data_IF_580951653213
#
_entry.id   IF_580951653213
#
_cell.length_a   1.000
_cell.length_b   1.000
_cell.length_c   1.000
_cell.angle_alpha   90.00
_cell.angle_beta   90.00
_cell.angle_gamma   90.00
#
_symmetry.space_group_name_H-M   'P 1'
#
loop_
_entity.id
_entity.type
_entity.pdbx_description
1 polymer ?
#
# COMPACT_ATOMS: atom_id res chain seq x y z
N UNK A 1 -6.90 11.97 18.94
CA UNK A 1 -5.92 11.96 19.42
C UNK A 1 -5.19 13.39 20.19
N UNK A 2 -5.29 13.04 21.54
CA UNK A 2 -4.38 14.31 22.51
C UNK A 2 -3.37 13.88 22.45
N UNK A 3 -2.55 14.96 21.73
CA UNK A 3 -1.23 15.49 21.61
C UNK A 3 -0.42 14.75 22.86
N UNK A 4 0.54 14.71 22.53
CA UNK A 4 1.72 13.85 23.89
C UNK A 4 1.24 15.36 24.78
N UNK A 5 1.09 14.73 26.57
CA UNK A 5 0.84 15.58 27.57
C UNK A 5 2.44 16.42 27.89
N UNK A 6 2.69 17.53 26.65
CA UNK A 6 3.72 18.16 27.14
C UNK A 6 3.36 19.70 27.70
N UNK A 7 4.87 19.44 28.78
CA UNK A 7 4.45 20.76 29.60
C UNK A 7 5.11 22.16 29.00
N UNK A 8 5.90 21.87 27.82
CA UNK A 8 5.93 23.18 27.25
C UNK A 8 7.01 22.72 25.85
N UNK A 9 6.56 23.33 24.50
CA UNK A 9 6.91 23.08 23.62
C UNK A 9 7.94 24.27 22.76
N UNK A 10 8.93 24.24 22.77
CA UNK A 10 9.82 25.21 21.93
C UNK A 10 10.29 25.06 21.12
N UNK A 11 11.18 26.20 20.20
CA UNK A 11 11.36 25.94 18.76
C UNK A 11 12.70 26.03 18.88
N UNK A 12 13.72 24.78 18.07
CA UNK A 12 15.17 24.58 18.02
C UNK A 12 15.50 24.92 16.87
N UNK A 13 16.84 25.38 16.78
CA UNK A 13 17.20 25.40 15.25
C UNK A 13 18.03 24.05 15.01
N UNK A 14 17.92 23.10 13.68
CA UNK A 14 17.91 22.22 13.61
C UNK A 14 19.87 22.19 13.39
N UNK A 15 20.37 22.95 13.03
CA UNK A 15 22.01 23.26 12.96
C UNK A 15 22.17 23.24 14.48
N UNK A 16 21.76 23.38 15.66
CA UNK A 16 21.90 23.46 17.34
C UNK A 16 21.95 22.25 17.89
N UNK A 17 21.03 21.27 16.93
CA UNK A 17 20.71 20.03 17.32
C UNK A 17 21.32 18.57 16.63
N UNK A 18 21.54 19.02 15.24
CA UNK A 18 22.54 18.24 14.54
C UNK A 18 23.65 19.13 13.96
N UNK A 19 24.71 18.19 13.69
CA UNK A 19 25.60 18.24 12.95
C UNK A 19 25.61 17.95 11.37
N UNK A 20 25.42 18.69 10.57
CA UNK A 20 24.52 18.15 8.94
C UNK A 20 26.16 18.00 8.22
N UNK A 21 25.99 17.38 7.83
CA UNK A 21 26.77 16.21 6.58
C UNK A 21 27.11 16.19 5.02
N UNK A 22 27.14 16.29 4.17
CA UNK A 22 26.92 15.91 2.48
C UNK A 22 27.40 14.75 2.68
N UNK A 23 26.44 13.66 2.11
CA UNK A 23 27.08 12.58 1.36
C UNK A 23 27.70 12.80 0.08
N UNK A 24 28.09 11.45 -0.01
CA UNK A 24 29.58 11.23 -1.33
C UNK A 24 28.90 10.72 -2.84
N UNK A 25 29.33 11.45 -3.22
CA UNK A 25 28.94 10.80 -5.07
C UNK A 25 29.82 9.36 -5.11
N UNK A 26 28.83 8.48 -5.46
CA UNK A 26 29.75 7.30 -5.92
C UNK A 26 29.18 6.53 -7.28
N UNK A 27 29.19 6.61 -8.52
CA UNK A 27 28.78 6.21 -9.83
C UNK A 27 28.41 4.59 -9.76
N UNK A 28 27.66 4.23 -10.52
CA UNK A 28 27.17 2.92 -10.50
C UNK A 28 28.43 2.01 -11.22
N UNK A 29 29.44 2.48 -11.92
CA UNK A 29 30.43 1.92 -12.54
C UNK A 29 31.71 2.01 -11.09
N UNK A 30 31.46 2.67 -10.29
CA UNK A 30 32.44 2.57 -9.05
C UNK A 30 31.93 1.76 -7.97
N UNK A 31 30.75 1.45 -8.02
CA UNK A 31 30.10 0.92 -6.81
C UNK A 31 30.59 -0.91 -7.03
N UNK A 32 31.34 -1.34 -5.92
CA UNK A 32 31.85 -2.80 -5.74
C UNK A 32 30.47 -3.71 -5.43
N UNK A 33 30.14 -4.69 -5.46
CA UNK A 33 29.35 -5.37 -4.83
C UNK A 33 29.44 -5.55 -3.26
N UNK A 34 28.51 -5.58 -2.42
CA UNK A 34 28.92 -6.37 -0.97
C UNK A 34 27.56 -5.86 -0.06
N UNK A 35 27.61 -5.77 1.21
CA UNK A 35 26.75 -5.85 2.28
C UNK A 35 26.64 -4.57 2.39
N UNK A 36 27.48 -3.50 2.83
CA UNK A 36 26.86 -2.27 3.16
C UNK A 36 26.08 -1.26 2.49
N UNK A 37 24.90 -0.66 3.37
CA UNK A 37 23.53 -0.21 2.36
C UNK A 37 23.92 1.18 1.92
N UNK A 38 23.27 1.85 0.82
CA UNK A 38 23.68 2.92 -0.15
C UNK A 38 22.75 2.96 -0.14
N UNK A 39 22.52 4.58 0.45
CA UNK A 39 21.56 5.54 0.91
C UNK A 39 21.37 6.45 -0.29
N UNK A 40 20.42 6.62 -1.26
CA UNK A 40 20.24 7.56 -2.36
C UNK A 40 18.76 8.09 -2.36
N UNK A 41 18.89 8.89 -2.95
CA UNK A 41 17.61 10.17 -2.76
C UNK A 41 16.25 9.12 -3.39
N UNK A 42 15.43 8.26 -2.47
CA UNK A 42 14.54 7.50 -2.57
C UNK A 42 13.23 7.73 -1.01
N UNK A 43 12.24 7.73 -1.78
CA UNK A 43 11.23 7.33 -0.49
C UNK A 43 10.59 5.96 -0.29
N UNK A 44 11.36 4.91 -0.60
CA UNK A 44 11.30 3.74 -0.47
C UNK A 44 12.65 2.88 0.22
N UNK A 45 12.25 1.48 0.77
CA UNK A 45 13.13 1.06 1.84
C UNK A 45 13.96 1.43 2.51
N UNK A 46 13.93 2.53 2.98
CA UNK A 46 14.45 3.10 4.41
C UNK A 46 15.31 3.92 3.33
N UNK A 47 15.59 4.68 2.37
CA UNK A 47 16.60 5.06 1.24
C UNK A 47 17.47 4.34 0.95
N UNK A 48 17.54 2.93 0.78
CA UNK A 48 18.82 2.27 0.47
C UNK A 48 17.95 1.65 -1.06
N UNK A 49 19.21 2.21 -1.97
CA UNK A 49 18.62 2.19 -3.49
C UNK A 49 19.79 1.38 -4.16
N UNK A 50 21.04 0.58 -3.13
CA UNK A 50 21.72 -0.49 -3.54
C UNK A 50 22.59 -1.21 -2.09
N UNK A 51 23.25 -2.23 -2.33
CA UNK A 51 24.27 -2.61 -1.54
C UNK A 51 25.62 -2.71 -1.91
N UNK A 52 26.66 -2.43 -1.07
CA UNK A 52 28.15 -1.85 -1.84
C UNK A 52 28.97 -2.45 -1.05
N UNK A 53 30.16 -2.69 -1.74
CA UNK A 53 31.54 -3.16 -0.68
C UNK A 53 32.56 -1.95 -0.87
N UNK A 54 32.04 -0.56 -0.73
CA UNK A 54 32.73 0.58 -1.02
C UNK A 54 32.98 0.97 0.54
N UNK A 55 34.11 1.43 1.10
CA UNK A 55 33.80 1.62 2.49
C UNK A 55 35.21 3.01 2.93
N UNK A 56 35.48 3.65 2.08
CA UNK A 56 35.96 4.62 1.97
C UNK A 56 35.49 6.16 2.54
N UNK A 57 34.16 6.19 2.83
CA UNK A 57 33.41 7.47 3.06
C UNK A 57 32.03 7.18 3.78
N UNK A 58 32.17 5.96 4.42
CA UNK A 58 30.94 5.70 5.17
C UNK A 58 31.05 6.43 7.10
N UNK A 59 29.41 6.48 6.98
CA UNK A 59 28.92 6.94 7.94
C UNK A 59 28.63 5.77 9.21
N UNK A 60 28.81 6.28 10.44
CA UNK A 60 28.26 5.30 11.44
C UNK A 60 26.79 4.83 11.66
N UNK A 61 25.98 4.01 12.08
CA UNK A 61 24.92 3.61 12.70
C UNK A 61 24.47 5.09 13.46
N UNK A 62 23.25 4.94 13.96
CA UNK A 62 22.42 6.06 14.82
C UNK A 62 22.43 7.24 14.30
N UNK A 63 22.65 6.99 12.70
CA UNK A 63 22.41 8.62 12.40
C UNK A 63 21.24 9.10 11.22
N UNK A 64 20.34 10.24 11.23
CA UNK A 64 19.42 10.46 10.59
C UNK A 64 19.57 11.30 8.78
N UNK A 65 19.28 9.96 8.08
CA UNK A 65 19.23 10.73 6.53
C UNK A 65 18.23 11.33 6.07
N UNK A 66 18.65 12.63 5.70
CA UNK A 66 17.63 13.38 4.55
C UNK A 66 17.58 13.76 3.16
N UNK A 67 16.94 13.34 2.07
CA UNK A 67 16.88 14.08 1.00
C UNK A 67 17.06 15.09 0.71
N UNK A 68 17.72 16.04 0.14
CA UNK A 68 17.57 17.02 -0.50
C UNK A 68 17.61 17.04 -2.22
N UNK A 69 17.55 16.35 -2.26
CA UNK A 69 17.55 16.76 -3.90
C UNK A 69 16.73 15.29 -4.00
N UNK A 70 15.67 15.04 -5.36
CA UNK A 70 14.90 14.00 -6.07
C UNK A 70 13.78 13.59 -4.57
N UNK A 71 13.63 13.21 -3.85
CA UNK A 71 12.70 12.70 -2.87
C UNK A 71 13.16 13.79 -1.62
N UNK A 72 13.08 15.20 -2.31
CA UNK A 72 13.25 16.07 -0.78
C UNK A 72 12.39 15.65 0.01
N UNK A 73 13.14 15.87 1.40
CA UNK A 73 11.96 16.15 2.72
C UNK A 73 12.03 14.35 3.03
N UNK A 74 12.11 13.35 2.16
CA UNK A 74 12.33 11.97 3.02
C UNK A 74 13.47 11.67 3.96
N UNK A 75 13.23 11.59 4.79
CA UNK A 75 14.14 11.01 5.92
C UNK A 75 13.78 9.62 6.62
N UNK A 76 14.92 9.03 7.24
CA UNK A 76 15.18 8.15 7.39
C UNK A 76 16.61 8.08 8.43
N UNK A 77 15.87 7.11 9.68
CA UNK A 77 17.09 6.60 10.73
C UNK A 77 17.83 5.34 10.30
N UNK A 78 18.94 5.44 9.68
CA UNK A 78 20.06 4.36 9.80
C UNK A 78 20.29 3.49 10.99
N UNK A 79 20.00 2.52 11.14
CA UNK A 79 20.44 1.19 12.22
C UNK A 79 21.85 0.77 12.12
N UNK A 80 22.63 0.98 10.88
CA UNK A 80 23.64 0.33 10.33
C UNK A 80 24.84 1.34 10.16
N UNK A 81 25.77 0.85 9.81
CA UNK A 81 26.48 1.42 9.12
C UNK A 81 26.18 1.89 7.77
N UNK A 82 26.62 2.85 6.90
CA UNK A 82 26.02 2.98 5.50
C UNK A 82 26.97 4.09 4.97
N UNK A 83 26.44 4.27 3.43
CA UNK A 83 26.87 5.14 2.04
C UNK A 83 26.30 6.28 2.50
N UNK A 84 25.98 7.79 2.18
CA UNK A 84 25.31 8.22 1.77
C UNK A 84 25.53 8.78 0.47
N UNK A 85 24.64 8.81 -0.57
CA UNK A 85 25.04 9.69 -2.10
C UNK A 85 24.87 10.92 -1.56
N UNK A 86 25.66 11.97 -3.03
CA UNK A 86 25.87 13.16 -2.59
C UNK A 86 24.19 14.19 -3.01
N UNK A 87 23.40 13.56 -2.95
CA UNK A 87 21.79 13.83 -2.98
C UNK A 87 21.24 13.59 -1.47
N UNK A 88 21.93 13.02 -0.65
CA UNK A 88 21.49 13.45 0.57
C UNK A 88 22.50 13.53 1.89
N UNK A 89 21.65 14.41 2.68
CA UNK A 89 22.25 15.03 4.09
C UNK A 89 21.83 14.07 4.57
N UNK A 90 23.22 14.37 5.67
CA UNK A 90 23.67 13.22 6.86
C UNK A 90 23.22 14.39 8.03
N UNK A 91 22.47 13.98 9.13
CA UNK A 91 22.07 14.67 10.57
C UNK A 91 22.82 13.74 11.48
N UNK A 92 23.85 14.17 12.27
CA UNK A 92 24.80 13.29 13.53
C UNK A 92 23.67 14.33 14.78
N UNK A 93 23.51 13.68 15.60
CA UNK A 93 22.82 14.28 16.75
C UNK A 93 24.25 14.76 17.11
N UNK A 94 24.27 15.98 17.82
CA UNK A 94 24.89 17.13 19.39
C UNK A 94 25.25 15.93 20.45
N UNK A 95 23.80 15.82 20.72
CA UNK A 95 23.24 15.13 22.44
C UNK A 95 23.40 13.57 21.97
N UNK A 96 23.23 12.67 22.98
CA UNK A 96 23.31 11.12 23.05
C UNK A 96 21.75 11.19 22.84
N UNK A 97 21.45 10.92 22.00
CA UNK A 97 19.34 10.27 21.59
C UNK A 97 19.50 8.91 21.00
N UNK A 98 18.60 8.35 21.39
CA UNK A 98 18.65 6.82 20.95
C UNK A 98 17.70 6.94 19.55
N UNK A 99 17.32 5.59 18.98
CA UNK A 99 16.32 5.33 18.38
C UNK A 99 15.13 6.20 18.13
N UNK A 100 14.49 5.85 19.28
CA UNK A 100 13.29 6.18 19.39
C UNK A 100 12.69 7.92 19.77
N UNK A 101 13.73 8.60 20.25
CA UNK A 101 14.36 9.88 19.76
C UNK A 101 13.83 10.38 18.57
N UNK A 102 15.27 9.33 17.68
CA UNK A 102 15.36 9.71 16.32
C UNK A 102 13.75 9.69 15.49
N UNK A 103 13.21 8.68 16.05
CA UNK A 103 12.02 8.09 15.06
C UNK A 103 11.00 9.33 15.29
N UNK A 104 11.24 10.06 16.43
CA UNK A 104 10.11 11.16 16.72
C UNK A 104 10.22 12.43 15.68
N UNK A 105 11.01 12.64 15.45
CA UNK A 105 11.64 13.85 14.62
C UNK A 105 11.48 13.52 13.02
N UNK A 106 11.39 12.44 12.60
CA UNK A 106 11.37 11.77 11.02
C UNK A 106 10.29 12.85 10.58
N UNK A 107 9.39 12.23 10.89
CA UNK A 107 7.61 13.29 10.92
C UNK A 107 7.86 14.75 10.30
N UNK A 108 8.19 14.96 11.24
CA UNK A 108 8.78 17.04 11.46
C UNK A 108 9.52 16.80 10.39
N UNK A 109 10.64 16.52 10.65
CA UNK A 109 12.08 16.65 9.06
C UNK A 109 11.42 16.44 7.90
N UNK A 110 10.30 15.31 7.43
CA UNK A 110 9.28 15.45 6.46
C UNK A 110 8.46 16.20 6.01
N UNK A 111 7.74 16.62 6.82
CA UNK A 111 7.08 18.10 6.82
C UNK A 111 7.91 18.90 6.24
N UNK A 112 9.17 19.46 7.07
CA UNK A 112 9.34 20.43 6.75
C UNK A 112 10.04 20.65 5.09
N UNK A 113 10.40 19.57 4.66
CA UNK A 113 11.15 19.07 3.62
C UNK A 113 9.79 19.31 2.11
N UNK A 114 9.00 19.36 2.76
CA UNK A 114 7.37 19.69 1.88
C UNK A 114 7.46 21.04 1.09
N UNK A 115 8.30 22.06 2.09
CA UNK A 115 8.30 23.14 1.19
C UNK A 115 9.36 23.36 0.02
N UNK A 116 10.36 22.43 -0.11
CA UNK A 116 11.23 22.69 -0.43
C UNK A 116 11.03 21.53 -2.42
N UNK A 117 12.06 21.62 -3.05
CA UNK A 117 11.87 21.02 -4.60
C UNK A 117 13.00 21.26 -4.83
N UNK A 118 13.07 20.75 -6.31
CA UNK A 118 13.89 20.73 -7.78
C UNK A 118 14.38 22.13 -7.73
N UNK A 119 13.24 23.77 -7.37
CA UNK A 119 13.68 25.06 -7.53
C UNK A 119 14.20 25.30 -6.64
N UNK A 120 13.97 24.97 -5.38
CA UNK A 120 14.41 25.18 -4.48
C UNK A 120 14.76 24.42 -2.78
N UNK A 121 16.08 23.74 -3.48
CA UNK A 121 16.71 22.47 -2.75
C UNK A 121 16.97 22.81 -1.26
N UNK A 122 16.67 22.01 -0.60
CA UNK A 122 16.92 22.29 0.55
C UNK A 122 18.21 21.89 1.33
N UNK A 123 19.36 22.58 0.92
CA UNK A 123 20.61 22.43 1.26
C UNK A 123 21.56 22.26 2.44
N UNK A 124 22.32 22.25 3.11
CA UNK A 124 22.67 22.25 4.75
C UNK A 124 22.67 23.43 5.07
N UNK A 125 23.20 25.07 4.02
CA UNK A 125 23.34 25.89 4.89
C UNK A 125 21.60 26.25 5.02
N UNK A 126 20.81 26.33 4.19
CA UNK A 126 19.25 26.37 4.54
C UNK A 126 18.47 25.28 5.75
N UNK A 127 19.11 24.21 5.48
CA UNK A 127 18.27 23.24 6.68
C UNK A 127 18.68 23.27 8.02
N UNK A 128 20.43 23.63 8.21
CA UNK A 128 20.60 24.47 9.49
C UNK A 128 19.86 25.47 10.41
N UNK A 129 19.32 26.48 9.51
CA UNK A 129 18.23 27.19 10.20
C UNK A 129 16.74 27.07 10.17
N UNK A 130 16.40 25.51 9.61
CA UNK A 130 15.21 25.66 10.05
C UNK A 130 15.09 25.42 11.63
N UNK A 131 13.58 25.81 11.71
CA UNK A 131 13.01 25.59 13.20
C UNK A 131 12.26 24.42 13.06
N UNK A 132 12.62 23.78 14.44
CA UNK A 132 11.93 22.70 14.87
C UNK A 132 11.31 22.84 15.84
N UNK A 133 9.75 22.91 15.87
CA UNK A 133 8.96 22.73 17.12
C UNK A 133 9.19 21.41 18.21
N UNK A 134 9.84 21.29 19.35
CA UNK A 134 9.87 20.37 20.29
C UNK A 134 9.58 20.64 21.52
N UNK A 135 9.17 19.05 22.08
CA UNK A 135 8.66 19.13 23.54
C UNK A 135 10.11 19.71 23.94
N UNK A 136 10.34 20.51 25.04
CA UNK A 136 11.24 21.16 25.85
C UNK A 136 11.05 20.62 27.78
N UNK A 137 12.26 20.63 28.15
CA UNK A 137 12.30 20.50 29.27
C UNK A 137 12.32 21.38 30.22
N UNK A 138 12.41 22.01 31.77
CA UNK A 138 11.95 23.06 31.97
C UNK A 138 13.79 23.89 32.44
N UNK A 139 14.25 23.41 31.61
CA UNK A 139 15.78 24.41 31.85
C UNK A 139 15.77 24.86 30.22
N UNK A 140 14.66 24.82 29.31
CA UNK A 140 14.49 24.95 27.84
C UNK A 140 15.20 24.20 26.69
N UNK A 141 16.14 23.16 27.19
CA UNK A 141 16.49 22.50 26.33
C UNK A 141 15.62 21.31 25.44
N UNK A 142 15.99 20.50 24.44
CA UNK A 142 15.17 19.30 23.79
C UNK A 142 14.99 18.16 24.95
N UNK A 143 13.56 17.96 24.77
CA UNK A 143 13.30 16.60 25.95
C UNK A 143 13.19 15.35 25.03
N UNK A 144 14.40 14.89 24.85
CA UNK A 144 14.76 13.66 24.01
C UNK A 144 14.15 12.36 24.57
N UNK A 145 14.06 12.30 26.78
CA UNK A 145 13.47 11.56 27.18
C UNK A 145 12.24 11.09 26.97
N UNK A 146 11.48 12.16 26.97
CA UNK A 146 10.17 12.44 26.93
C UNK A 146 10.15 11.73 25.26
N UNK A 147 10.36 12.49 24.15
CA UNK A 147 10.61 12.34 22.56
C UNK A 147 10.25 10.26 22.87
N UNK A 148 11.53 10.07 23.59
CA UNK A 148 11.86 8.26 23.29
C UNK A 148 10.96 7.57 24.09
N UNK A 149 10.45 8.17 25.09
CA UNK A 149 8.93 7.56 25.80
C UNK A 149 7.40 7.56 25.12
N UNK A 150 7.48 8.51 24.27
CA UNK A 150 6.76 8.85 23.51
C UNK A 150 6.52 7.46 22.26
N UNK A 151 7.30 7.52 21.66
CA UNK A 151 7.57 6.72 20.91
C UNK A 151 7.45 4.94 21.25
N UNK A 152 8.45 4.86 22.03
CA UNK A 152 8.06 3.19 22.48
C UNK A 152 6.55 3.28 23.26
N UNK A 153 6.26 4.07 23.38
CA UNK A 153 4.66 4.14 23.94
C UNK A 153 3.93 3.37 22.50
N UNK A 154 4.30 4.28 21.52
CA UNK A 154 3.68 4.17 20.31
C UNK A 154 3.96 2.84 19.89
N UNK A 155 5.02 2.57 19.80
CA UNK A 155 5.51 1.30 18.79
C UNK A 155 5.44 0.14 20.20
N UNK A 156 4.91 0.23 21.29
CA UNK A 156 4.25 -1.11 22.15
C UNK A 156 2.64 -1.18 21.98
N UNK A 157 2.04 0.13 21.78
CA UNK A 157 0.85 -0.43 21.26
C UNK A 157 0.64 -1.04 19.95
N UNK A 158 1.41 -0.02 19.08
CA UNK A 158 1.59 -0.78 17.27
C UNK A 158 1.45 -2.51 17.62
N UNK A 159 2.59 -2.62 18.20
CA UNK A 159 3.08 -4.67 18.66
C UNK A 159 1.56 -5.07 18.76
N UNK A 160 1.13 -4.57 20.49
CA UNK A 160 0.03 -5.23 20.98
C UNK A 160 -1.05 -5.28 19.76
N UNK A 161 -1.33 -4.27 19.27
CA UNK A 161 -2.42 -4.28 18.24
C UNK A 161 -2.07 -5.45 17.12
N UNK A 162 -0.85 -5.82 16.56
CA UNK A 162 -0.74 -6.54 15.67
C UNK A 162 -0.33 -8.05 16.30
N UNK A 163 -0.05 -8.24 17.68
CA UNK A 163 -0.70 -9.40 18.01
C UNK A 163 -1.51 -9.96 18.45
N UNK A 164 -2.77 -8.68 18.71
CA UNK A 164 -3.92 -9.18 18.62
C UNK A 164 -4.86 -9.22 17.61
N UNK A 165 -3.88 -9.09 16.18
CA UNK A 165 -4.62 -9.49 15.34
C UNK A 165 -4.38 -10.52 14.36
N UNK A 166 -2.67 -10.76 15.02
CA UNK A 166 -2.56 -12.06 14.97
C UNK A 166 -3.44 -13.07 15.53
N UNK A 167 -3.01 -13.27 16.61
CA UNK A 167 -4.59 -13.95 17.28
C UNK A 167 -5.86 -14.32 17.30
N UNK A 168 -6.34 -12.97 16.15
CA UNK A 168 -7.90 -12.58 15.71
C UNK A 168 -7.78 -13.57 14.42
N UNK A 169 -6.67 -13.39 13.48
CA UNK A 169 -6.07 -14.23 12.79
C UNK A 169 -5.97 -15.62 12.33
N UNK A 170 -5.55 -16.02 14.01
CA UNK A 170 -5.33 -17.48 13.88
C UNK A 170 -6.66 -18.41 14.58
N UNK A 171 -8.08 -17.83 14.15
CA UNK A 171 -9.30 -18.58 14.34
C UNK A 171 -9.01 -19.25 13.13
N UNK A 172 -8.37 -20.00 12.55
CA UNK A 172 -8.33 -20.84 11.55
C UNK A 172 -9.59 -22.13 11.75
N UNK A 173 -10.39 -21.81 11.01
CA UNK A 173 -11.31 -21.97 10.14
C UNK A 173 -10.50 -23.12 9.31
N UNK A 174 -9.41 -24.06 9.17
CA UNK A 174 -8.98 -24.78 7.91
C UNK A 174 -10.12 -24.66 7.00
N UNK A 175 -9.76 -24.54 5.57
CA UNK A 175 -10.58 -24.42 4.77
C UNK A 175 -10.67 -25.59 4.14
N UNK A 176 -11.10 -26.93 4.35
CA UNK A 176 -11.36 -28.01 4.20
C UNK A 176 -11.88 -28.24 2.70
N UNK A 177 -10.93 -28.34 1.94
CA UNK A 177 -10.88 -28.29 0.41
C UNK A 177 -11.16 -29.55 -0.15
N UNK A 178 -11.04 -30.76 0.67
CA UNK A 178 -11.06 -31.62 0.02
C UNK A 178 -12.69 -32.00 -0.84
N UNK A 179 -13.86 -31.67 -0.10
CA UNK A 179 -14.98 -31.57 -0.52
C UNK A 179 -15.30 -30.48 -1.92
N UNK A 180 -14.16 -29.81 -1.98
CA UNK A 180 -14.74 -28.92 -3.03
C UNK A 180 -14.94 -29.63 -4.41
N UNK A 181 -16.22 -29.02 -5.32
CA UNK A 181 -16.21 -29.71 -6.71
C UNK A 181 -16.24 -28.63 -7.55
N UNK A 182 -15.42 -29.43 -8.94
CA UNK A 182 -15.69 -28.04 -10.09
C UNK A 182 -17.22 -28.05 -10.82
N UNK A 183 -16.98 -26.52 -10.92
CA UNK A 183 -18.23 -26.45 -11.60
C UNK A 183 -17.91 -25.64 -12.85
N UNK A 184 -18.27 -25.79 -14.04
CA UNK A 184 -18.22 -24.51 -15.27
C UNK A 184 -18.65 -23.51 -15.01
N UNK A 185 -18.43 -22.14 -15.19
CA UNK A 185 -18.66 -20.42 -14.58
C UNK A 185 -19.72 -20.69 -15.91
N UNK A 186 -19.56 -21.13 -17.01
CA UNK A 186 -21.11 -21.15 -17.69
C UNK A 186 -21.93 -21.30 -17.18
N UNK A 187 -21.87 -22.70 -16.08
CA UNK A 187 -23.66 -23.23 -15.65
C UNK A 187 -23.92 -22.24 -14.75
N UNK A 188 -22.80 -21.49 -13.74
CA UNK A 188 -22.91 -20.32 -12.77
C UNK A 188 -23.53 -19.18 -13.13
N UNK A 189 -23.13 -18.33 -14.34
CA UNK A 189 -23.05 -17.39 -14.66
C UNK A 189 -23.60 -17.31 -16.44
N UNK A 190 -24.12 -16.53 -16.93
CA UNK A 190 -24.94 -15.60 -18.36
C UNK A 190 -23.36 -15.04 -18.43
N UNK A 191 -22.44 -15.05 -19.84
CA UNK A 191 -21.20 -13.85 -19.57
C UNK A 191 -21.56 -13.24 -20.81
N UNK A 192 -21.75 -11.91 -20.38
CA UNK A 192 -22.11 -10.83 -21.73
C UNK A 192 -20.36 -9.99 -22.17
N UNK A 193 -19.96 -10.04 -23.17
CA UNK A 193 -19.34 -8.69 -23.39
C UNK A 193 -19.59 -7.20 -23.51
N UNK A 194 -18.78 -6.60 -22.81
CA UNK A 194 -18.73 -4.76 -22.60
C UNK A 194 -18.90 -4.30 -23.76
N UNK A 195 -19.21 -2.97 -23.64
CA UNK A 195 -19.53 -2.54 -25.03
C UNK A 195 -18.70 -1.16 -25.34
N UNK A 196 -17.93 -1.20 -26.43
CA UNK A 196 -17.22 -0.08 -26.62
C UNK A 196 -17.20 1.40 -26.68
N UNK A 197 -16.85 1.65 -25.65
CA UNK A 197 -16.84 3.62 -25.77
C UNK A 197 -15.60 3.85 -25.95
N UNK A 198 -15.43 5.25 -26.97
CA UNK A 198 -14.29 5.81 -26.86
C UNK A 198 -13.92 6.92 -26.01
N UNK A 199 -12.84 7.72 -25.92
CA UNK A 199 -12.86 8.96 -25.05
C UNK A 199 -13.41 10.06 -25.56
N UNK A 200 -13.65 10.12 -26.81
CA UNK A 200 -14.34 10.69 -28.05
C UNK A 200 -15.83 11.17 -27.57
N UNK A 201 -16.42 10.03 -27.40
CA UNK A 201 -17.72 9.42 -27.37
C UNK A 201 -18.32 9.73 -26.12
N UNK A 202 -17.43 9.76 -24.61
CA UNK A 202 -17.66 9.87 -23.04
C UNK A 202 -18.21 11.01 -23.16
N UNK A 203 -19.26 11.05 -22.14
CA UNK A 203 -20.22 12.19 -22.30
C UNK A 203 -19.33 12.58 -20.48
N UNK A 204 -19.78 13.60 -20.14
CA UNK A 204 -19.62 14.06 -18.20
C UNK A 204 -20.21 13.14 -17.62
N UNK A 205 -20.21 12.66 -16.86
CA UNK A 205 -21.33 11.83 -15.38
C UNK A 205 -20.69 11.52 -14.34
N UNK A 206 -21.43 10.15 -13.71
CA UNK A 206 -21.55 9.43 -12.12
C UNK A 206 -21.27 8.24 -12.57
N UNK A 207 -21.79 7.94 -13.66
CA UNK A 207 -21.82 6.47 -13.92
C UNK A 207 -20.33 5.52 -14.06
N UNK A 208 -19.81 4.70 -13.05
CA UNK A 208 -18.73 3.92 -13.56
C UNK A 208 -18.75 3.14 -14.81
N UNK A 209 -17.08 3.51 -15.30
CA UNK A 209 -16.83 2.60 -16.11
C UNK A 209 -15.75 2.49 -16.43
N UNK A 210 -16.31 0.90 -16.05
CA UNK A 210 -15.58 -0.31 -16.05
C UNK A 210 -14.43 -0.72 -17.10
N UNK A 211 -12.96 -0.45 -17.01
CA UNK A 211 -12.06 -0.95 -17.74
C UNK A 211 -11.18 -2.28 -17.60
N UNK A 212 -10.22 -2.45 -18.23
CA UNK A 212 -8.88 -3.46 -17.99
C UNK A 212 -7.82 -3.22 -17.39
N UNK A 213 -8.22 -2.93 -16.03
CA UNK A 213 -7.40 -2.63 -15.13
C UNK A 213 -7.28 -3.50 -13.74
N UNK A 214 -5.89 -3.57 -12.70
CA UNK A 214 -5.91 -3.79 -11.03
C UNK A 214 -6.13 -3.27 -10.02
N UNK A 215 -6.68 -1.84 -10.32
CA UNK A 215 -6.91 -0.96 -9.36
C UNK A 215 -8.44 -0.28 -9.39
N UNK A 216 -8.85 0.24 -8.73
CA UNK A 216 -10.18 1.19 -8.13
C UNK A 216 -11.26 0.16 -8.72
N UNK A 217 -11.24 -1.52 -8.02
CA UNK A 217 -12.23 -1.75 -8.47
C UNK A 217 -12.87 -2.05 -10.03
N UNK A 218 -11.79 -1.79 -11.23
CA UNK A 218 -12.03 -1.68 -12.54
C UNK A 218 -12.63 -0.31 -13.24
N UNK A 219 -12.95 0.41 -12.34
CA UNK A 219 -13.40 1.90 -12.54
C UNK A 219 -11.84 2.66 -13.19
N UNK A 220 -12.20 2.64 -14.73
CA UNK A 220 -11.01 3.30 -15.17
C UNK A 220 -11.44 4.87 -15.62
N UNK A 221 -13.01 5.49 -15.55
CA UNK A 221 -13.57 6.63 -15.73
C UNK A 221 -14.98 6.61 -15.15
N UNK A 222 -15.11 8.02 -15.27
CA UNK A 222 -16.86 8.17 -14.80
C UNK A 222 -17.40 8.71 -16.32
N UNK A 223 -18.79 7.87 -16.79
CA UNK A 223 -19.87 8.72 -17.64
C UNK A 223 -20.40 8.97 -17.53
N UNK A 224 -21.61 9.73 -18.18
CA UNK A 224 -23.11 10.25 -18.42
C UNK A 224 -23.80 9.39 -19.27
N UNK A 225 -23.42 8.36 -20.31
CA UNK A 225 -23.55 7.96 -21.42
C UNK A 225 -24.50 6.39 -20.91
N UNK A 226 -25.46 6.20 -21.16
CA UNK A 226 -26.79 5.23 -20.55
C UNK A 226 -27.28 4.14 -21.16
N UNK A 227 -26.84 4.19 -22.69
CA UNK A 227 -27.56 3.32 -23.83
C UNK A 227 -27.20 1.99 -23.46
N UNK A 228 -25.75 1.66 -22.89
CA UNK A 228 -25.36 0.31 -22.69
C UNK A 228 -24.76 -0.32 -21.30
N UNK A 229 -25.88 0.60 -20.14
CA UNK A 229 -25.71 0.15 -18.69
C UNK A 229 -26.01 -1.65 -18.24
N UNK A 230 -24.90 -1.92 -17.36
CA UNK A 230 -25.06 -3.29 -16.60
C UNK A 230 -25.70 -3.02 -15.56
N UNK A 231 -26.59 -3.45 -14.76
CA UNK A 231 -27.24 -3.59 -13.65
C UNK A 231 -25.75 -3.93 -12.99
N UNK A 232 -25.75 -3.00 -11.56
CA UNK A 232 -25.25 -4.23 -9.77
C UNK A 232 -25.87 -5.01 -9.17
N UNK A 233 -25.12 -5.74 -8.48
CA UNK A 233 -25.02 -7.08 -8.12
C UNK A 233 -24.80 -8.35 -9.48
N UNK A 234 -23.43 -7.98 -10.19
CA UNK A 234 -22.86 -8.75 -11.09
C UNK A 234 -21.14 -8.55 -10.72
N UNK A 235 -20.49 -9.27 -11.24
CA UNK A 235 -19.55 -9.33 -11.41
C UNK A 235 -18.25 -9.08 -12.76
N UNK A 236 -17.45 -8.55 -13.08
CA UNK A 236 -16.86 -7.97 -14.07
C UNK A 236 -15.64 -8.73 -14.00
N UNK A 237 -14.98 -9.05 -15.63
CA UNK A 237 -13.76 -9.97 -15.47
C UNK A 237 -13.52 -9.31 -16.82
N UNK A 238 -12.05 -8.63 -16.85
CA UNK A 238 -11.40 -8.40 -17.58
C UNK A 238 -10.52 -9.93 -18.47
N UNK A 239 -10.91 -9.41 -19.88
CA UNK A 239 -10.36 -10.60 -20.57
C UNK A 239 -9.13 -10.13 -21.16
N UNK A 240 -9.13 -9.19 -21.14
CA UNK A 240 -8.32 -8.26 -22.13
C UNK A 240 -7.15 -7.22 -21.26
N UNK A 241 -6.38 -7.29 -21.62
CA UNK A 241 -5.38 -6.44 -21.13
C UNK A 241 -3.92 -6.99 -20.61
N UNK A 242 -2.31 -6.76 -20.41
CA UNK A 242 -1.36 -7.47 -20.36
C UNK A 242 -1.29 -8.08 -18.92
N UNK A 243 -1.77 -6.75 -17.78
CA UNK A 243 -1.63 -7.09 -16.35
C UNK A 243 -2.88 -7.85 -15.82
N UNK A 244 -4.22 -7.38 -16.44
CA UNK A 244 -5.40 -7.11 -15.50
C UNK A 244 -6.36 -8.39 -16.39
N UNK A 245 -5.75 -9.07 -17.43
CA UNK A 245 -6.55 -10.36 -17.65
C UNK A 245 -6.98 -11.52 -16.66
N UNK A 246 -7.51 -11.61 -16.73
CA UNK A 246 -8.70 -12.50 -15.03
C UNK A 246 -8.93 -12.10 -14.07
N UNK A 247 -8.38 -10.93 -13.57
CA UNK A 247 -9.39 -9.91 -12.72
C UNK A 247 -10.69 -9.52 -12.44
N UNK A 248 -11.07 -10.21 -11.40
CA UNK A 248 -12.42 -10.14 -11.36
C UNK A 248 -12.89 -8.91 -10.12
N UNK A 249 -13.90 -8.66 -10.20
CA UNK A 249 -14.57 -7.46 -9.52
C UNK A 249 -15.93 -7.30 -9.23
N UNK A 250 -16.32 -7.48 -8.30
CA UNK A 250 -17.93 -7.37 -7.66
C UNK A 250 -18.27 -5.76 -8.21
N UNK A 251 -19.37 -5.42 -8.53
CA UNK A 251 -20.18 -4.36 -9.27
C UNK A 251 -21.22 -3.65 -8.94
N UNK A 252 -21.18 -3.27 -7.28
CA UNK A 252 -22.88 -3.01 -6.53
C UNK A 252 -23.50 -2.06 -7.22
N UNK A 253 -23.35 -1.46 -7.99
CA UNK A 253 -23.92 -0.29 -8.70
C UNK A 253 -24.09 -0.60 -10.21
N UNK A 254 -25.23 0.08 -10.92
CA UNK A 254 -25.02 0.05 -12.31
C UNK A 254 -23.97 0.89 -13.08
N UNK A 255 -23.22 0.53 -13.89
CA UNK A 255 -22.19 0.84 -14.50
C UNK A 255 -21.50 0.45 -16.39
N UNK A 256 -20.82 1.28 -16.33
CA UNK A 256 -20.46 0.89 -18.42
C UNK A 256 -19.22 -0.12 -18.10
N UNK A 257 -19.47 -1.23 -18.87
CA UNK A 257 -18.09 -2.17 -19.24
C UNK A 257 -17.76 -2.25 -20.34
N UNK A 258 -16.41 -1.83 -20.68
CA UNK A 258 -15.65 -1.64 -21.62
C UNK A 258 -16.03 -2.58 -22.63
N UNK A 259 -15.30 -3.10 -23.92
CA UNK A 259 -15.47 -4.28 -24.71
C UNK A 259 -13.60 -4.74 -24.44
N UNK A 260 -13.34 -4.21 -23.23
CA UNK A 260 -12.28 -5.15 -22.24
C UNK A 260 -12.24 -5.99 -21.79
N UNK A 261 -13.50 -6.02 -20.86
CA UNK A 261 -14.42 -6.75 -19.89
C UNK A 261 -15.49 -7.34 -20.16
N UNK A 262 -15.54 -8.65 -19.83
CA UNK A 262 -16.96 -9.43 -19.40
C UNK A 262 -17.45 -9.40 -18.62
N UNK A 263 -19.20 -9.51 -18.49
CA UNK A 263 -19.58 -9.38 -17.05
C UNK A 263 -20.60 -10.71 -17.26
N UNK A 264 -20.19 -10.65 -15.73
CA UNK A 264 -21.01 -12.20 -15.39
C UNK A 264 -22.58 -12.14 -14.58
N UNK A 265 -23.46 -12.55 -15.24
CA UNK A 265 -24.46 -12.36 -14.64
C UNK A 265 -24.66 -13.54 -13.80
N UNK A 266 -25.16 -13.68 -12.33
CA UNK A 266 -25.18 -15.15 -11.63
C UNK A 266 -26.67 -15.23 -12.73
N UNK A 267 -26.60 -16.86 -12.03
CA UNK A 267 -27.74 -17.83 -12.07
C UNK A 267 -28.52 -18.29 -10.83
N UNK A 268 -27.50 -17.84 -9.78
CA UNK A 268 -28.38 -17.67 -8.02
C UNK A 268 -28.04 -16.61 -7.81
N UNK A 269 -28.68 -16.19 -6.53
CA UNK A 269 -28.75 -15.29 -5.47
C UNK A 269 -27.57 -14.84 -5.44
N UNK A 270 -26.91 -14.11 -5.91
CA UNK A 270 -25.10 -14.02 -5.53
C UNK A 270 -25.48 -12.32 -4.64
N UNK A 271 -24.50 -12.36 -3.58
CA UNK A 271 -24.07 -11.26 -2.97
C UNK A 271 -23.01 -10.82 -2.81
N UNK A 272 -22.60 -9.79 -1.72
CA UNK A 272 -21.65 -9.10 -1.88
C UNK A 272 -20.09 -10.02 -1.40
N UNK A 273 -20.47 -10.96 -0.26
CA UNK A 273 -19.89 -12.16 0.21
C UNK A 273 -19.12 -13.03 -0.51
N UNK A 274 -20.79 -13.41 -1.60
CA UNK A 274 -20.42 -14.46 -2.18
C UNK A 274 -19.21 -13.94 -3.51
N UNK A 275 -19.61 -12.92 -3.86
CA UNK A 275 -18.63 -12.42 -4.94
C UNK A 275 -16.79 -12.24 -4.19
N UNK A 276 -16.95 -11.92 -3.25
CA UNK A 276 -15.70 -11.29 -2.84
C UNK A 276 -15.36 -12.85 -2.60
N UNK A 277 -15.78 -14.04 -1.97
CA UNK A 277 -15.31 -15.54 -2.17
C UNK A 277 -14.96 -16.03 -3.38
N UNK A 278 -15.41 -15.26 -4.54
CA UNK A 278 -15.31 -16.47 -5.53
C UNK A 278 -14.38 -14.78 -6.86
N UNK A 279 -14.24 -14.15 -5.72
CA UNK A 279 -12.58 -13.39 -6.69
C UNK A 279 -11.30 -13.52 -7.12
N UNK A 280 -11.13 -14.41 -5.88
CA UNK A 280 -9.51 -14.98 -5.64
C UNK A 280 -9.05 -16.27 -6.19
N UNK A 281 -10.41 -17.12 -6.82
CA UNK A 281 -11.12 -18.27 -7.77
C UNK A 281 -10.70 -17.58 -8.83
N UNK A 282 -11.63 -16.80 -9.57
CA UNK A 282 -11.50 -16.23 -10.33
C UNK A 282 -10.05 -15.42 -11.21
N UNK A 283 -9.05 -14.69 -10.49
CA UNK A 283 -7.96 -14.33 -10.37
C UNK A 283 -7.09 -15.50 -10.68
N UNK A 284 -6.86 -16.71 -10.01
CA UNK A 284 -6.14 -17.93 -10.01
C UNK A 284 -6.54 -18.93 -11.55
N UNK A 285 -7.96 -18.95 -11.95
CA UNK A 285 -8.80 -19.26 -12.99
C UNK A 285 -8.24 -18.42 -14.02
N UNK A 286 -7.75 -16.90 -14.38
CA UNK A 286 -7.49 -16.42 -15.18
C UNK A 286 -6.39 -16.35 -15.58
N UNK A 287 -5.32 -16.60 -14.22
CA UNK A 287 -3.51 -16.45 -14.41
C UNK A 287 -3.21 -17.28 -15.73
N UNK A 288 -3.30 -18.47 -16.94
CA UNK A 288 -2.92 -19.02 -17.34
C UNK A 288 -2.94 -18.27 -18.70
N UNK A 289 -4.22 -17.56 -18.62
CA UNK A 289 -4.54 -16.39 -19.81
C UNK A 289 -3.65 -14.86 -20.03
N UNK A 290 -3.23 -14.73 -21.35
CA UNK A 290 -2.45 -13.46 -21.75
C UNK A 290 -3.20 -12.73 -22.78
N UNK A 291 -2.16 -11.67 -23.11
CA UNK A 291 -2.49 -10.89 -24.32
C UNK A 291 -2.79 -11.53 -25.39
N UNK A 292 -1.67 -12.44 -25.75
CA UNK A 292 -1.83 -13.59 -27.11
C UNK A 292 -2.80 -14.35 -26.67
N UNK A 293 -2.98 -14.88 -25.72
CA UNK A 293 -3.93 -16.13 -25.50
C UNK A 293 -5.38 -15.54 -24.81
N UNK A 294 -5.87 -14.37 -24.89
CA UNK A 294 -6.98 -13.96 -24.26
C UNK A 294 -8.02 -15.28 -23.82
N UNK A 295 -8.86 -15.15 -22.65
CA UNK A 295 -9.76 -15.44 -21.76
C UNK A 295 -10.84 -15.07 -22.39
N UNK A 296 -11.52 -15.60 -23.86
CA UNK A 296 -12.46 -15.36 -24.41
C UNK A 296 -13.71 -15.48 -23.61
N UNK A 297 -15.22 -15.43 -23.59
CA UNK A 297 -16.39 -15.72 -23.63
C UNK A 297 -16.31 -16.89 -23.53
N UNK A 298 -16.06 -17.95 -24.35
CA UNK A 298 -16.20 -19.20 -24.73
C UNK A 298 -15.53 -20.12 -23.81
N UNK A 299 -14.23 -19.79 -23.32
CA UNK A 299 -13.14 -20.33 -22.84
C UNK A 299 -13.40 -19.71 -21.36
N UNK A 300 -14.30 -18.88 -21.12
CA UNK A 300 -14.35 -18.48 -19.72
C UNK A 300 -15.78 -19.38 -19.54
N UNK A 301 -16.49 -19.79 -20.09
CA UNK A 301 -17.56 -20.68 -19.75
C UNK A 301 -17.40 -22.16 -19.79
N UNK A 302 -16.28 -22.89 -20.02
CA UNK A 302 -15.75 -24.03 -19.80
C UNK A 302 -14.78 -23.92 -18.76
N UNK A 303 -14.23 -22.82 -18.18
CA UNK A 303 -13.34 -22.64 -17.24
C UNK A 303 -14.37 -23.56 -15.94
N UNK A 304 -13.59 -24.36 -15.31
CA UNK A 304 -14.19 -24.50 -13.72
C UNK A 304 -13.69 -23.66 -12.87
N UNK A 305 -14.24 -23.80 -12.07
CA UNK A 305 -13.80 -23.47 -10.54
C UNK A 305 -14.11 -24.29 -9.77
N UNK A 306 -13.37 -24.47 -8.64
CA UNK A 306 -13.70 -25.14 -7.29
C UNK A 306 -14.11 -25.02 -6.62
N UNK A 307 -14.98 -25.29 -6.22
CA UNK A 307 -16.30 -24.25 -4.70
C UNK A 307 -16.45 -25.37 -3.78
N UNK A 308 -16.92 -24.67 -3.18
CA UNK A 308 -17.35 -25.74 -1.96
C UNK A 308 -19.04 -26.24 -1.76
N UNK A 309 -19.16 -27.51 -1.88
CA UNK A 309 -20.41 -28.63 -2.46
C UNK A 309 -21.29 -28.87 -1.24
N UNK A 310 -22.34 -28.85 -1.21
CA UNK A 310 -23.25 -29.56 -0.27
C UNK A 310 -23.39 -31.04 -0.90
N UNK A 311 -24.18 -31.71 0.24
CA UNK A 311 -24.50 -33.45 0.17
C UNK A 311 -25.52 -33.70 -1.03
N UNK A 312 -25.75 -32.66 -1.91
CA UNK A 312 -26.91 -32.63 -3.23
C UNK A 312 -25.86 -32.41 -4.72
N UNK A 313 -24.69 -31.80 -4.37
CA UNK A 313 -23.92 -32.11 -5.37
C UNK A 313 -23.68 -30.10 -5.82
N UNK A 314 -24.54 -29.43 -5.32
CA UNK A 314 -24.75 -27.99 -5.41
C UNK A 314 -23.46 -27.07 -5.29
N UNK A 315 -23.53 -25.89 -5.59
CA UNK A 315 -22.00 -25.05 -4.61
C UNK A 315 -22.84 -24.33 -2.64
N UNK A 316 -22.21 -24.74 -2.32
CA UNK A 316 -22.48 -24.31 -0.84
C UNK A 316 -22.64 -22.54 -0.49
N UNK A 317 -23.39 -22.56 -1.62
CA UNK A 317 -23.32 -20.43 -0.94
C UNK A 317 -23.53 -20.18 0.08
N UNK A 318 -24.26 -20.55 0.97
CA UNK A 318 -24.27 -20.29 2.41
C UNK A 318 -23.34 -20.56 3.33
N UNK A 319 -22.66 -21.31 3.00
CA UNK A 319 -21.11 -21.67 3.29
C UNK A 319 -19.91 -20.31 3.42
N UNK A 320 -19.67 -19.99 1.83
CA UNK A 320 -18.95 -19.44 1.19
C UNK A 320 -19.44 -17.31 1.87
N UNK A 321 -20.88 -17.50 2.17
CA UNK A 321 -21.31 -16.45 2.36
C UNK A 321 -20.95 -15.62 3.82
N UNK A 322 -21.36 -17.17 4.48
CA UNK A 322 -21.07 -16.94 6.02
C UNK A 322 -19.41 -16.46 6.47
N UNK A 323 -18.50 -17.72 5.97
CA UNK A 323 -17.21 -17.54 5.29
C UNK A 323 -17.00 -15.78 5.75
N UNK A 324 -16.80 -15.64 4.49
CA UNK A 324 -16.58 -14.08 4.09
C UNK A 324 -17.17 -13.36 4.95
N UNK A 325 -18.59 -13.04 5.38
CA UNK A 325 -18.81 -12.20 6.52
C UNK A 325 -18.12 -12.74 8.06
N UNK A 326 -17.50 -13.65 8.13
CA UNK A 326 -16.77 -13.79 9.42
C UNK A 326 -15.51 -13.34 8.99
N UNK A 327 -14.87 -12.97 7.88
CA UNK A 327 -13.71 -12.49 7.91
C UNK A 327 -13.95 -10.63 7.54
N UNK A 328 -14.79 -10.42 6.83
CA UNK A 328 -15.27 -9.36 7.05
C UNK A 328 -15.51 -8.17 8.36
N UNK A 329 -16.08 -8.90 9.05
CA UNK A 329 -16.38 -8.89 10.88
C UNK A 329 -14.82 -8.55 11.35
N UNK A 330 -14.13 -9.46 11.45
CA UNK A 330 -12.58 -9.61 11.80
C UNK A 330 -11.69 -8.64 11.59
N UNK A 331 -11.86 -8.52 9.91
CA UNK A 331 -11.27 -7.11 9.78
C UNK A 331 -11.87 -5.78 9.99
N UNK A 332 -12.92 -5.37 9.96
CA UNK A 332 -13.45 -4.66 10.65
C UNK A 332 -13.33 -3.95 12.00
N UNK A 333 -12.94 -4.85 13.13
CA UNK A 333 -12.41 -5.34 13.97
C UNK A 333 -11.11 -4.82 14.17
N UNK A 334 -10.38 -5.15 13.58
CA UNK A 334 -8.94 -4.86 13.21
C UNK A 334 -8.56 -3.26 13.06
N UNK A 335 -9.47 -3.11 12.13
CA UNK A 335 -9.48 -1.76 11.79
C UNK A 335 -10.06 -0.74 12.80
N UNK A 336 -11.16 -0.93 13.48
CA UNK A 336 -11.72 -0.32 14.69
C UNK A 336 -9.94 -0.18 15.93
N UNK A 337 -9.01 -0.92 16.19
CA UNK A 337 -8.53 -1.24 17.12
C UNK A 337 -7.20 0.01 16.54
N UNK A 338 -6.88 -0.32 15.37
CA UNK A 338 -6.16 0.73 14.70
C UNK A 338 -6.80 2.10 14.95
N UNK A 339 -7.83 2.26 14.30
CA UNK A 339 -8.60 3.80 14.77
C UNK A 339 -8.40 4.54 16.01
N UNK A 340 -8.34 3.31 17.15
CA UNK A 340 -8.00 3.80 18.25
C UNK A 340 -6.54 3.94 18.79
N UNK A 341 -5.43 3.44 18.18
CA UNK A 341 -4.19 3.92 18.40
C UNK A 341 -3.61 5.56 17.67
#
# INVERSE_FOLDING_TARGET
MKGPDCLEWTTFRLGDLFVISKGTRLTKAQMIPGKINYIGASSMNNGVTARIGNTERLFPAGMITVCYNGSVGESFYQPEMFWASDDVNVLAAKDAIDENASLFILPILKNLGKRYGFANKWRQDVMADELLYLPATSDGKPDWTHMSRYMQAMLDKTESAIDEMGEAYFHEETIDSSKWTPYKIGELFTILKGTRLTRANMEPGTTPFIGATLENNGVTAHVGNTDHLHPGGVITIAYNGQKATGKAFWQPKPFWASDDVNVLYPKFDLTEEIALFLQPLFWEAGRPYAYDDKWSKEKMEQTELTLPAKSDGNPDWEYMQRHMKSLKQDASGIIDMLGEV
#
